data_IF_069080998646
#
_entry.id   IF_069080998646
#
_cell.length_a   1.000
_cell.length_b   1.000
_cell.length_c   1.000
_cell.angle_alpha   90.00
_cell.angle_beta   90.00
_cell.angle_gamma   90.00
#
_symmetry.space_group_name_H-M   'P 1'
#
loop_
_entity.id
_entity.type
_entity.pdbx_description
1 polymer ?
#
# COMPACT_ATOMS: atom_id res chain seq x y z
N UNK A 1 5.44 -2.16 5.90
CA UNK A 1 4.39 -2.82 5.12
C UNK A 1 3.25 -1.92 4.03
N UNK A 2 2.79 -2.59 3.56
CA UNK A 2 1.73 -2.30 2.48
C UNK A 2 0.55 -1.14 3.03
N UNK A 3 0.07 0.22 2.85
CA UNK A 3 -1.04 0.95 4.27
C UNK A 3 -2.42 -0.14 3.50
N UNK A 4 -2.93 -0.92 4.82
CA UNK A 4 -4.32 -1.01 4.87
C UNK A 4 -5.59 -0.41 4.52
N UNK A 5 -4.75 0.93 5.24
CA UNK A 5 -6.22 1.82 5.49
C UNK A 5 -5.95 2.81 5.22
N UNK A 6 -5.69 2.78 3.74
CA UNK A 6 -5.76 3.93 2.71
C UNK A 6 -7.25 4.53 2.37
N UNK A 7 -8.13 3.42 2.44
CA UNK A 7 -9.54 4.04 2.25
C UNK A 7 -10.27 4.88 2.95
N UNK A 8 -10.24 4.55 4.14
CA UNK A 8 -10.24 5.50 5.54
C UNK A 8 -9.64 6.96 5.84
N UNK A 9 -8.47 6.67 5.54
CA UNK A 9 -7.66 8.19 5.63
C UNK A 9 -8.36 8.85 4.29
N UNK A 10 -8.36 8.29 3.31
CA UNK A 10 -8.68 8.47 2.02
C UNK A 10 -9.89 9.17 1.66
N UNK A 11 -10.36 8.23 1.46
CA UNK A 11 -11.97 7.95 0.91
C UNK A 11 -12.93 8.41 1.80
N UNK A 12 -13.33 7.79 2.71
CA UNK A 12 -13.74 7.68 4.13
C UNK A 12 -13.97 9.03 4.91
N UNK A 13 -12.67 9.50 5.07
CA UNK A 13 -12.70 10.43 5.30
C UNK A 13 -13.32 12.20 4.77
N UNK A 14 -12.69 11.49 3.09
CA UNK A 14 -13.26 13.02 1.87
C UNK A 14 -15.14 12.90 2.63
N UNK A 15 -15.57 11.74 2.14
CA UNK A 15 -17.09 11.56 2.14
C UNK A 15 -17.64 11.97 3.98
N UNK A 16 -17.04 11.86 4.44
CA UNK A 16 -17.44 12.10 6.10
C UNK A 16 -17.53 14.27 5.88
N UNK A 17 -16.22 14.59 5.44
CA UNK A 17 -16.23 15.81 5.46
C UNK A 17 -17.25 16.50 4.27
N UNK A 18 -17.16 15.73 3.55
CA UNK A 18 -18.67 16.41 2.52
C UNK A 18 -20.21 16.22 3.38
N UNK A 19 -20.34 15.53 4.07
CA UNK A 19 -21.54 15.42 4.77
C UNK A 19 -21.53 16.39 6.03
N UNK A 20 -20.39 16.63 6.45
CA UNK A 20 -20.49 17.69 7.68
C UNK A 20 -21.11 19.19 7.00
N UNK A 21 -22.54 19.74 7.69
CA UNK A 21 -22.40 20.92 6.84
C UNK A 21 -22.93 22.22 8.04
N UNK A 22 -22.80 21.27 9.20
CA UNK A 22 -22.41 22.54 10.57
C UNK A 22 -21.81 22.00 11.27
N UNK A 23 -21.02 22.80 12.38
CA UNK A 23 -20.17 23.05 13.10
C UNK A 23 -21.47 22.48 14.13
N UNK A 24 -20.74 22.19 16.09
CA UNK A 24 -21.71 21.17 16.82
C UNK A 24 -22.33 22.79 17.55
N UNK A 25 -21.89 24.06 17.25
CA UNK A 25 -22.41 25.07 17.43
C UNK A 25 -23.65 25.50 16.57
N UNK A 26 -24.18 24.94 15.29
CA UNK A 26 -25.08 25.16 14.66
C UNK A 26 -24.48 26.03 13.28
N UNK A 27 -23.10 26.48 13.39
CA UNK A 27 -22.64 27.68 12.20
C UNK A 27 -22.19 26.32 11.13
N UNK A 28 -22.16 27.36 10.11
CA UNK A 28 -22.00 26.28 8.54
C UNK A 28 -20.62 25.90 8.81
N UNK A 29 -19.83 24.85 8.40
CA UNK A 29 -18.52 24.52 8.47
C UNK A 29 -18.10 25.27 7.52
N UNK A 30 -16.57 26.53 7.92
CA UNK A 30 -16.39 27.27 6.62
C UNK A 30 -15.26 26.27 5.65
N UNK A 31 -15.54 26.80 4.38
CA UNK A 31 -14.64 25.72 3.63
C UNK A 31 -13.29 25.15 3.95
N UNK A 32 -12.65 26.13 4.50
CA UNK A 32 -11.08 25.94 4.88
C UNK A 32 -11.29 24.82 5.72
N UNK A 33 -12.21 24.38 6.57
CA UNK A 33 -12.05 23.25 7.23
C UNK A 33 -12.98 22.22 6.53
N UNK A 34 -12.93 21.96 5.41
CA UNK A 34 -13.50 20.89 4.97
C UNK A 34 -12.09 19.87 3.48
N UNK A 35 -11.49 20.91 3.82
CA UNK A 35 -10.00 20.23 3.03
C UNK A 35 -9.57 18.71 4.25
N UNK A 36 -9.26 17.57 3.43
CA UNK A 36 -8.34 17.16 4.32
C UNK A 36 -7.18 17.20 4.73
N UNK A 37 -6.84 16.43 6.42
CA UNK A 37 -5.81 16.99 6.82
C UNK A 37 -4.31 16.15 6.18
N UNK A 38 -4.41 15.17 5.62
CA UNK A 38 -3.15 14.72 4.64
C UNK A 38 -3.59 14.81 3.29
N UNK A 39 -2.27 14.65 2.47
CA UNK A 39 -1.42 14.62 1.27
C UNK A 39 -1.07 13.45 0.40
N UNK A 40 -2.17 12.52 1.32
CA UNK A 40 -1.85 10.76 0.55
C UNK A 40 -2.05 11.12 -1.50
N UNK A 41 -3.28 11.35 -1.69
CA UNK A 41 -3.49 11.11 -3.13
C UNK A 41 -2.72 12.26 -3.78
N UNK A 42 -2.25 13.42 -3.49
CA UNK A 42 -1.42 14.37 -4.27
C UNK A 42 0.41 13.37 -4.21
N UNK A 43 0.76 13.09 -3.03
CA UNK A 43 1.87 12.46 -2.88
C UNK A 43 1.99 11.60 -3.39
N UNK A 44 1.00 10.60 -3.84
CA UNK A 44 1.18 9.02 -4.41
C UNK A 44 1.31 9.76 -5.72
N UNK A 45 0.75 10.92 -6.23
CA UNK A 45 -0.03 10.82 -7.52
C UNK A 45 1.84 11.87 -8.15
N UNK A 46 2.34 12.72 -7.28
CA UNK A 46 3.56 12.83 -7.31
C UNK A 46 4.57 11.77 -7.66
N UNK A 47 4.24 11.20 -6.65
CA UNK A 47 5.23 9.83 -6.61
C UNK A 47 5.05 9.05 -7.78
N UNK A 48 3.88 8.14 -8.21
CA UNK A 48 3.58 8.07 -9.24
C UNK A 48 4.34 8.11 -10.81
N UNK A 49 4.21 9.80 -10.76
CA UNK A 49 4.82 10.64 -11.98
C UNK A 49 6.59 10.52 -11.71
N UNK A 50 6.94 10.53 -10.81
CA UNK A 50 8.48 11.05 -10.43
C UNK A 50 9.71 9.33 -11.14
N UNK A 51 8.90 8.22 -10.40
CA UNK A 51 8.71 6.92 -10.96
C UNK A 51 8.71 6.21 -12.22
N UNK A 52 7.83 6.65 -12.64
CA UNK A 52 7.43 6.07 -13.74
C UNK A 52 7.14 7.19 -15.13
N UNK A 53 7.69 6.32 -16.38
CA UNK A 53 7.12 7.41 -17.87
C UNK A 53 5.52 7.15 -18.07
N UNK A 54 4.89 8.05 -18.56
CA UNK A 54 3.50 8.22 -18.93
C UNK A 54 3.29 7.25 -19.46
N UNK A 55 2.18 6.36 -19.67
CA UNK A 55 2.22 4.56 -20.08
C UNK A 55 2.73 3.56 -19.69
N UNK A 56 3.34 3.77 -18.47
CA UNK A 56 3.87 2.44 -18.19
C UNK A 56 3.11 1.78 -17.29
N UNK A 57 3.05 0.60 -17.67
CA UNK A 57 2.34 -0.74 -16.97
C UNK A 57 2.29 -1.14 -16.12
N UNK A 58 2.09 -1.04 -15.10
CA UNK A 58 2.31 -1.77 -13.61
C UNK A 58 0.99 -2.39 -13.55
N UNK A 59 1.20 -3.57 -13.29
CA UNK A 59 0.19 -4.67 -12.24
C UNK A 59 0.19 -4.32 -10.78
N UNK A 60 -1.33 -4.65 -10.26
CA UNK A 60 -1.56 -4.45 -9.18
C UNK A 60 -2.17 -5.91 -8.78
N UNK A 61 -1.24 -6.37 -7.24
CA UNK A 61 -1.96 -7.49 -6.80
C UNK A 61 -2.43 -7.82 -5.69
N UNK A 62 -3.38 -8.76 -5.29
CA UNK A 62 -4.26 -8.98 -3.94
C UNK A 62 -4.57 -10.35 -3.68
N UNK A 63 -4.31 -10.66 -2.88
CA UNK A 63 -5.36 -12.05 -2.48
C UNK A 63 -7.03 -11.88 -2.54
N UNK A 64 -7.97 -12.74 -2.58
CA UNK A 64 -9.03 -13.02 -2.31
C UNK A 64 -10.08 -12.67 -2.95
N UNK A 65 -10.07 -11.76 -3.94
CA UNK A 65 -10.87 -11.28 -4.78
C UNK A 65 -11.39 -10.16 -4.51
N UNK A 66 -12.83 -9.66 -5.00
CA UNK A 66 -13.10 -8.49 -5.02
C UNK A 66 -13.95 -8.60 -3.11
N UNK A 67 -14.39 -9.23 -2.67
CA UNK A 67 -14.55 -9.24 -1.26
C UNK A 67 -14.40 -9.43 -0.30
N UNK A 68 -12.74 -9.11 -0.15
CA UNK A 68 -11.96 -8.45 0.69
C UNK A 68 -11.53 -7.15 0.61
N UNK A 69 -11.23 -6.68 1.51
CA UNK A 69 -11.35 -5.10 2.41
C UNK A 69 -9.96 -4.89 1.30
N UNK A 70 -9.05 -5.20 1.21
CA UNK A 70 -7.59 -5.18 0.46
C UNK A 70 -7.84 -4.64 -0.81
N UNK A 71 -9.06 -5.10 -1.43
CA UNK A 71 -9.59 -5.17 -2.91
C UNK A 71 -9.91 -3.61 -2.79
N UNK A 72 -10.55 -2.79 -2.31
CA UNK A 72 -10.83 -1.63 -2.00
C UNK A 72 -9.80 -0.42 -1.96
N UNK A 73 -8.85 -1.03 -1.15
CA UNK A 73 -7.12 -0.46 -1.03
C UNK A 73 -6.50 -0.20 -2.47
N UNK A 74 -6.45 -1.22 -3.12
CA UNK A 74 -5.78 -1.55 -4.08
C UNK A 74 -6.34 -1.15 -5.22
N UNK A 75 -8.42 -0.89 -5.86
CA UNK A 75 -8.48 -0.26 -6.57
C UNK A 75 -8.61 1.08 -6.50
N UNK A 76 -8.33 2.15 -5.30
CA UNK A 76 -7.95 3.20 -4.84
C UNK A 76 -6.71 4.04 -5.17
N UNK A 77 -5.84 2.78 -5.19
CA UNK A 77 -3.81 2.95 -5.65
C UNK A 77 -4.02 2.80 -7.15
N UNK A 78 -4.68 1.77 -7.57
CA UNK A 78 -4.73 1.96 -9.20
C UNK A 78 -5.56 2.86 -9.73
N UNK A 79 -6.89 3.79 -9.41
CA UNK A 79 -6.92 4.83 -9.73
C UNK A 79 -6.14 6.25 -9.68
N UNK A 80 -5.67 6.67 -8.05
CA UNK A 80 -4.65 6.91 -8.43
C UNK A 80 -3.43 6.84 -9.20
N UNK A 81 -3.28 5.40 -9.90
CA UNK A 81 -2.01 5.43 -10.91
C UNK A 81 -2.53 5.74 -12.09
N UNK A 82 -3.58 5.29 -12.70
CA UNK A 82 -4.19 6.01 -14.13
C UNK A 82 -4.70 7.15 -13.65
N UNK A 83 -5.06 8.17 -13.00
CA UNK A 83 -5.22 9.12 -12.94
C UNK A 83 -3.66 10.34 -13.14
N UNK A 84 -2.75 9.65 -12.63
CA UNK A 84 -1.25 9.78 -12.47
C UNK A 84 -0.78 9.32 -14.20
N UNK A 85 -1.12 9.30 -14.82
CA UNK A 85 -0.93 8.83 -16.53
C UNK A 85 -0.36 7.22 -17.06
N UNK A 86 -0.29 6.59 -15.59
CA UNK A 86 -0.15 5.60 -15.67
C UNK A 86 -1.07 3.79 -16.53
N UNK A 87 -0.67 3.18 -17.36
CA UNK A 87 -1.70 1.79 -17.50
C UNK A 87 -1.70 0.76 -16.61
N UNK A 88 -2.93 0.41 -15.78
CA UNK A 88 -2.83 -0.43 -14.87
C UNK A 88 -3.74 -1.91 -14.96
N UNK A 89 -3.19 -2.65 -14.37
CA UNK A 89 -3.59 -4.31 -15.20
C UNK A 89 -3.56 -4.74 -13.24
N UNK A 90 -5.39 -5.37 -13.18
CA UNK A 90 -4.97 -6.21 -11.68
C UNK A 90 -4.77 -7.37 -12.11
N UNK A 91 -4.24 -8.26 -11.21
CA UNK A 91 -4.23 -9.63 -11.26
C UNK A 91 -4.11 -10.03 -9.66
N UNK A 92 -4.88 -10.88 -9.44
CA UNK A 92 -4.58 -11.72 -8.47
C UNK A 92 -3.45 -12.93 -7.49
N UNK A 93 -2.61 -12.68 -6.82
CA UNK A 93 -1.82 -12.60 -6.37
C UNK A 93 -1.59 -14.42 -7.04
N UNK A 94 -2.67 -15.37 -6.43
CA UNK A 94 -2.44 -16.69 -7.45
C UNK A 94 -2.79 -17.12 -8.57
N UNK A 95 -2.53 -16.01 -9.49
CA UNK A 95 -3.03 -16.08 -10.93
C UNK A 95 -1.36 -15.55 -11.86
N UNK A 96 -0.52 -15.20 -10.78
CA UNK A 96 1.17 -14.54 -11.34
C UNK A 96 1.87 -15.94 -11.15
N UNK A 97 2.02 -16.34 -12.96
CA UNK A 97 3.09 -17.58 -13.72
C UNK A 97 4.21 -17.07 -13.72
N UNK A 98 5.08 -18.20 -13.47
CA UNK A 98 6.74 -17.77 -13.36
C UNK A 98 7.10 -18.76 -14.80
N UNK A 99 7.98 -18.10 -15.77
CA UNK A 99 8.12 -19.08 -16.99
C UNK A 99 9.61 -19.86 -16.55
N UNK A 100 9.71 -20.67 -17.20
CA UNK A 100 11.83 -21.31 -17.09
C UNK A 100 12.81 -20.14 -16.94
N UNK A 101 12.47 -19.20 -17.83
CA UNK A 101 13.51 -17.79 -17.67
C UNK A 101 13.30 -17.16 -16.20
N UNK A 102 12.69 -17.59 -15.62
CA UNK A 102 12.74 -16.83 -13.93
C UNK A 102 12.00 -15.32 -14.14
N UNK A 103 11.26 -15.32 -15.39
CA UNK A 103 10.20 -14.37 -15.41
C UNK A 103 8.85 -14.25 -15.05
N UNK A 104 8.36 -13.46 -14.31
CA UNK A 104 6.75 -13.39 -13.71
C UNK A 104 6.05 -12.88 -14.68
N UNK A 105 5.23 -13.56 -15.14
CA UNK A 105 3.79 -13.41 -16.36
C UNK A 105 2.22 -13.31 -15.38
N UNK A 106 1.57 -12.58 -16.47
CA UNK A 106 -0.01 -12.53 -16.12
C UNK A 106 -0.66 -13.79 -17.01
N UNK A 107 -1.78 -13.44 -16.75
CA UNK A 107 -2.90 -14.45 -17.46
C UNK A 107 -2.59 -14.58 -18.80
N UNK A 108 -1.96 -13.37 -19.46
CA UNK A 108 -1.78 -13.59 -21.05
C UNK A 108 -0.35 -13.74 -21.54
N UNK A 109 0.37 -14.74 -20.40
CA UNK A 109 1.35 -14.67 -20.38
C UNK A 109 2.66 -13.42 -20.89
N UNK A 110 2.02 -12.38 -20.40
CA UNK A 110 2.60 -10.99 -20.47
C UNK A 110 3.64 -10.69 -19.37
N UNK A 111 5.03 -10.53 -19.35
CA UNK A 111 5.99 -10.15 -18.51
C UNK A 111 5.47 -8.99 -17.60
N UNK A 112 5.53 -9.41 -16.56
CA UNK A 112 5.36 -8.64 -15.07
C UNK A 112 6.49 -7.65 -14.71
N UNK A 113 6.44 -6.10 -15.44
CA UNK A 113 7.96 -5.73 -15.05
C UNK A 113 7.76 -5.24 -13.98
N UNK A 114 6.83 -4.11 -13.47
CA UNK A 114 6.70 -4.11 -12.31
C UNK A 114 5.04 -4.10 -11.47
N UNK A 115 5.03 -4.30 -9.92
CA UNK A 115 4.30 -4.84 -9.34
C UNK A 115 4.24 -4.15 -8.17
N UNK A 116 2.90 -3.64 -7.96
CA UNK A 116 2.45 -2.97 -6.67
C UNK A 116 1.41 -4.47 -6.42
N UNK A 117 1.86 -4.94 -4.71
CA UNK A 117 1.42 -6.26 -4.00
C UNK A 117 0.98 -5.64 -2.72
N UNK A 118 -0.34 -6.03 -2.67
CA UNK A 118 -0.80 -5.37 -1.27
C UNK A 118 -1.36 -7.15 -0.83
N UNK A 119 0.21 -8.06 -0.34
CA UNK A 119 -0.09 -9.29 0.52
C UNK A 119 1.29 -9.05 0.90
N UNK A 120 1.49 -10.18 2.38
CA UNK A 120 2.18 -9.94 3.00
C UNK A 120 3.63 -10.65 2.51
N UNK A 121 4.54 -10.13 2.40
CA UNK A 121 6.06 -10.44 2.57
C UNK A 121 6.47 -12.16 2.91
N UNK A 122 6.03 -11.55 4.38
CA UNK A 122 6.12 -13.13 5.11
C UNK A 122 5.37 -13.93 4.66
N UNK A 123 4.48 -13.81 4.17
CA UNK A 123 3.56 -15.20 3.16
C UNK A 123 4.29 -15.12 2.10
N UNK A 124 5.16 -14.50 1.15
CA UNK A 124 5.23 -14.61 -0.03
C UNK A 124 7.13 -15.48 0.15
N UNK A 125 7.54 -15.37 1.17
CA UNK A 125 9.00 -16.11 1.54
C UNK A 125 8.75 -17.48 1.88
N UNK A 126 7.85 -17.76 2.19
CA UNK A 126 7.16 -19.42 2.57
C UNK A 126 6.20 -19.92 1.37
N UNK A 127 6.21 -19.25 0.12
CA UNK A 127 5.67 -19.49 -0.70
C UNK A 127 6.56 -20.00 -1.83
N UNK A 128 5.95 -21.58 -2.72
CA UNK A 128 7.33 -22.08 -3.65
C UNK A 128 7.70 -20.95 -4.69
N UNK A 129 7.51 -19.69 -5.09
CA UNK A 129 7.96 -18.98 -6.01
C UNK A 129 8.57 -18.10 -5.14
N UNK A 130 8.64 -17.67 -3.39
CA UNK A 130 9.64 -16.88 -3.42
C UNK A 130 10.50 -16.62 -3.36
N UNK A 131 11.27 -17.68 -3.77
CA UNK A 131 13.30 -18.07 -3.93
C UNK A 131 13.31 -17.21 -5.42
N UNK A 132 12.53 -17.22 -6.18
CA UNK A 132 12.60 -16.82 -7.52
C UNK A 132 12.52 -15.08 -7.44
N UNK A 133 12.12 -14.52 -6.50
CA UNK A 133 11.94 -12.98 -6.58
C UNK A 133 13.25 -11.90 -6.58
N UNK A 134 14.14 -12.98 -6.18
CA UNK A 134 15.42 -12.08 -5.96
C UNK A 134 16.39 -12.44 -7.21
N UNK A 135 16.26 -13.56 -8.25
CA UNK A 135 16.48 -12.97 -9.34
C UNK A 135 15.65 -12.53 -10.92
N UNK A 136 14.56 -12.80 -10.31
CA UNK A 136 13.73 -12.13 -11.23
C UNK A 136 14.03 -10.47 -11.69
N UNK A 137 13.76 -10.07 -12.75
CA UNK A 137 13.58 -8.59 -13.19
C UNK A 137 12.92 -7.72 -12.79
N UNK A 138 11.48 -8.09 -12.15
CA UNK A 138 10.19 -7.71 -11.75
C UNK A 138 10.54 -7.26 -10.47
N UNK A 139 9.74 -5.70 -10.84
CA UNK A 139 10.11 -4.82 -9.57
C UNK A 139 9.03 -4.59 -8.89
N UNK A 140 9.24 -5.01 -7.38
CA UNK A 140 8.16 -5.08 -6.53
C UNK A 140 8.04 -4.24 -5.77
N UNK A 141 6.67 -3.70 -5.52
CA UNK A 141 6.45 -2.85 -4.74
C UNK A 141 5.28 -2.95 -3.84
N UNK A 142 5.59 -2.56 -2.80
CA UNK A 142 7.32 -2.08 -1.62
C UNK A 142 8.19 -3.18 -1.53
N UNK A 143 9.18 -2.90 -1.36
CA UNK A 143 10.64 -3.54 -1.21
C UNK A 143 10.23 -4.29 -0.01
N UNK A 144 11.46 -5.64 -0.54
CA UNK A 144 11.26 -6.52 0.78
C UNK A 144 11.89 -6.16 1.87
N UNK A 145 12.61 -5.46 2.26
CA UNK A 145 13.22 -4.78 3.27
C UNK A 145 12.27 -4.26 4.43
N UNK A 146 11.76 -3.71 4.43
CA UNK A 146 10.48 -3.06 4.46
C UNK A 146 9.36 -3.93 5.58
N UNK A 147 9.56 -5.63 5.37
CA UNK A 147 9.03 -6.40 6.05
C UNK A 147 9.68 -6.54 7.62
N UNK A 148 10.77 -5.68 8.15
CA UNK A 148 11.41 -5.75 9.34
C UNK A 148 10.37 -4.41 9.67
N UNK A 149 9.86 -3.58 9.28
CA UNK A 149 8.91 -3.04 9.92
C UNK A 149 7.42 -3.19 10.02
N UNK A 150 7.16 -4.11 9.67
CA UNK A 150 5.52 -4.49 9.82
C UNK A 150 5.82 -5.95 11.05
N UNK A 151 6.80 -6.02 11.71
CA UNK A 151 6.94 -6.74 13.09
C UNK A 151 6.86 -5.80 14.48
N UNK A 152 6.15 -6.02 15.19
CA UNK A 152 5.75 -5.20 16.11
C UNK A 152 7.37 -5.12 17.24
N UNK A 153 7.77 -5.75 17.35
CA UNK A 153 9.20 -6.04 18.08
C UNK A 153 9.73 -4.95 17.36
N UNK A 154 9.60 -4.36 16.18
CA UNK A 154 10.50 -3.21 15.90
C UNK A 154 10.10 -1.59 16.88
N UNK A 155 8.92 -1.83 17.66
CA UNK A 155 8.42 -0.99 18.32
C UNK A 155 9.21 -1.02 19.30
N UNK A 156 9.53 -2.15 20.18
CA UNK A 156 10.48 -2.44 21.26
C UNK A 156 11.52 -1.25 21.12
N UNK A 157 12.27 -1.70 19.40
CA UNK A 157 13.34 -1.47 19.18
C UNK A 157 13.44 -0.09 19.50
N UNK A 158 12.10 0.84 18.62
CA UNK A 158 12.30 2.41 18.63
C UNK A 158 12.12 2.62 19.75
N UNK A 159 11.49 2.19 20.97
CA UNK A 159 11.61 2.66 22.27
C UNK A 159 12.74 2.65 23.13
N UNK A 160 13.06 1.37 22.78
CA UNK A 160 14.66 1.39 23.36
C UNK A 160 15.93 2.46 22.41
N UNK A 161 15.36 3.09 21.42
CA UNK A 161 16.60 3.75 20.45
C UNK A 161 16.15 5.29 20.86
N UNK A 162 14.65 5.68 21.62
CA UNK A 162 13.96 6.49 21.33
C UNK A 162 13.16 7.19 22.66
N UNK A 163 13.91 6.19 23.72
CA UNK A 163 12.97 6.37 25.39
C UNK A 163 12.55 7.54 25.27
N UNK A 164 10.93 7.75 25.72
CA UNK A 164 10.07 9.26 26.76
C UNK A 164 9.89 9.91 25.20
N UNK A 165 10.18 9.27 23.84
CA UNK A 165 9.50 10.23 22.74
C UNK A 165 7.66 10.40 23.05
N UNK A 166 7.46 11.14 22.69
CA UNK A 166 5.82 11.61 22.96
C UNK A 166 4.95 10.70 21.78
N UNK A 167 5.94 10.05 20.92
CA UNK A 167 5.23 9.80 19.86
C UNK A 167 5.03 7.89 20.00
N UNK A 168 5.78 7.76 20.94
CA UNK A 168 6.00 6.28 21.33
C UNK A 168 5.41 6.03 22.15
N UNK A 169 4.84 4.74 22.37
CA UNK A 169 4.24 3.73 23.74
C UNK A 169 5.11 3.26 24.32
N UNK A 170 5.50 2.83 25.28
CA UNK A 170 6.34 1.80 26.20
C UNK A 170 6.10 0.65 25.48
N UNK A 171 7.39 0.05 24.98
CA UNK A 171 7.12 -1.33 24.76
C UNK A 171 8.16 -2.48 24.98
N UNK A 172 8.04 -3.48 25.82
CA UNK A 172 9.14 -4.69 26.13
C UNK A 172 8.59 -5.82 24.78
N UNK A 173 9.42 -6.68 25.35
CA UNK A 173 9.39 -8.15 24.35
C UNK A 173 8.89 -8.87 25.49
N UNK A 174 9.06 -8.90 26.26
CA UNK A 174 8.22 -9.20 28.04
C UNK A 174 7.66 -8.70 28.68
N UNK A 175 6.66 -9.25 29.44
CA UNK A 175 6.05 -7.89 30.32
C UNK A 175 7.21 -7.56 31.43
N UNK A 176 6.76 -6.32 32.18
CA UNK A 176 7.52 -5.50 32.40
C UNK A 176 7.35 -6.44 34.04
N UNK A 177 7.98 -6.98 34.77
CA UNK A 177 8.09 -7.54 35.92
C UNK A 177 7.93 -6.33 37.42
#
# INVERSE_FOLDING_TARGET
>A
DTPVSILECSVAQWHYLEQIKNLPNGQPVPPELRTQYNLIDETLTETWQKRFSPGSLIHFAASGGFRHEDFGNLIYLMDNALRSGMTVKEIQMEQIGLTPENRFVDLEDKEIRDLFKLYPWEWITEEEFGKNIIDAPTRWMEPAWKMLLSNKAMLVKLWEMFTDHPLLLESHIHKPT
#
